data_IF_782366067748
#
_entry.id   IF_782366067748
#
_cell.length_a   1.000
_cell.length_b   1.000
_cell.length_c   1.000
_cell.angle_alpha   90.00
_cell.angle_beta   90.00
_cell.angle_gamma   90.00
#
_symmetry.space_group_name_H-M   'P 1'
#
loop_
_entity.id
_entity.type
_entity.pdbx_description
1 polymer ?
#
# COMPACT_ATOMS: atom_id res chain seq x y z
N UNK A 1 0.07 10.50 -1.94
CA UNK A 1 0.49 8.76 -2.04
C UNK A 1 -1.03 8.56 -2.76
N UNK A 2 -1.15 7.99 -4.27
CA UNK A 2 -2.86 7.80 -4.63
C UNK A 2 -2.82 6.15 -4.18
N UNK A 3 -4.15 5.68 -3.30
CA UNK A 3 -4.73 4.38 -3.11
C UNK A 3 -5.20 3.79 -4.21
N UNK A 4 -5.38 2.60 -4.06
CA UNK A 4 -5.75 1.90 -5.52
C UNK A 4 -6.70 0.73 -4.77
N UNK A 5 -7.65 -0.02 -5.70
CA UNK A 5 -8.73 -0.99 -5.37
C UNK A 5 -8.09 -2.22 -6.15
N UNK A 6 -7.74 -3.06 -6.09
CA UNK A 6 -7.79 -3.81 -6.95
C UNK A 6 -8.83 -4.88 -6.70
N UNK A 7 -9.09 -6.04 -7.99
CA UNK A 7 -9.75 -6.94 -8.00
C UNK A 7 -9.41 -7.90 -8.70
N UNK A 8 -9.48 -9.44 -8.11
CA UNK A 8 -8.85 -10.78 -9.39
C UNK A 8 -10.34 -10.61 -10.04
N UNK A 9 -9.73 -11.00 -11.53
CA UNK A 9 -10.67 -11.17 -12.43
C UNK A 9 -11.22 -12.74 -12.09
N UNK A 10 -12.97 -12.77 -12.35
CA UNK A 10 -13.36 -14.10 -12.45
C UNK A 10 -13.37 -14.90 -13.82
N UNK A 11 -12.59 -15.75 -13.13
CA UNK A 11 -12.80 -16.62 -14.94
C UNK A 11 -12.33 -17.77 -14.20
N UNK A 12 -12.81 -18.90 -14.93
CA UNK A 12 -12.63 -20.52 -14.60
C UNK A 12 -11.49 -20.86 -14.76
N UNK A 13 -10.69 -20.20 -13.79
CA UNK A 13 -8.97 -20.87 -13.76
C UNK A 13 -8.72 -22.22 -14.13
N UNK A 14 -7.99 -22.93 -15.02
CA UNK A 14 -7.48 -23.90 -15.37
C UNK A 14 -6.15 -23.94 -14.28
N UNK A 15 -5.76 -25.18 -13.58
CA UNK A 15 -4.38 -25.21 -12.77
C UNK A 15 -3.46 -24.35 -13.54
N UNK A 16 -3.21 -24.14 -14.69
CA UNK A 16 -2.55 -23.01 -15.29
C UNK A 16 -2.38 -22.20 -15.47
N UNK A 17 -3.26 -21.40 -14.88
CA UNK A 17 -3.89 -19.71 -15.53
C UNK A 17 -3.38 -18.89 -14.67
N UNK A 18 -2.99 -17.88 -15.77
CA UNK A 18 -2.10 -16.56 -14.64
C UNK A 18 -3.21 -15.68 -14.33
N UNK A 19 -3.12 -15.76 -12.80
CA UNK A 19 -4.07 -15.12 -12.01
C UNK A 19 -3.88 -13.82 -12.22
N UNK A 20 -4.90 -12.51 -12.46
CA UNK A 20 -4.42 -11.25 -12.68
C UNK A 20 -5.14 -10.36 -12.24
N UNK A 21 -5.14 -9.56 -11.86
CA UNK A 21 -5.83 -8.37 -11.15
C UNK A 21 -5.73 -6.95 -11.55
N UNK A 22 -6.80 -6.18 -11.66
CA UNK A 22 -7.03 -5.73 -12.11
C UNK A 22 -7.96 -4.14 -11.12
N UNK A 23 -7.15 -2.90 -11.48
CA UNK A 23 -7.07 -1.36 -10.76
C UNK A 23 -8.89 -1.22 -11.35
N UNK A 24 -9.48 -1.58 -10.32
CA UNK A 24 -10.95 -1.13 -10.30
C UNK A 24 -11.46 0.49 -9.69
N UNK A 25 -10.49 0.77 -8.60
CA UNK A 25 -10.36 2.51 -8.16
C UNK A 25 -9.59 2.61 -7.82
N UNK A 26 -9.63 4.01 -7.69
CA UNK A 26 -8.03 5.05 -7.04
C UNK A 26 -8.85 6.25 -6.07
N UNK A 27 -8.63 6.06 -5.02
CA UNK A 27 -8.66 7.09 -4.23
C UNK A 27 -7.57 8.17 -3.60
N UNK A 28 -7.75 9.05 -2.93
CA UNK A 28 -6.53 10.19 -2.57
C UNK A 28 -6.88 10.18 -0.67
N UNK A 29 -8.03 9.61 -0.35
CA UNK A 29 -8.16 9.44 1.11
C UNK A 29 -9.11 8.18 1.37
N UNK A 30 -9.13 7.83 2.35
CA UNK A 30 -10.21 6.85 3.04
C UNK A 30 -10.38 7.13 4.80
N UNK A 31 -11.77 6.87 4.43
CA UNK A 31 -11.60 7.07 5.93
C UNK A 31 -12.01 5.67 7.25
N UNK A 32 -11.25 5.56 8.00
CA UNK A 32 -11.20 4.49 9.13
C UNK A 32 -11.98 4.65 10.47
N UNK A 33 -12.88 3.55 10.14
CA UNK A 33 -13.78 3.42 11.67
C UNK A 33 -12.98 2.84 12.75
N UNK A 34 -13.78 3.29 14.08
CA UNK A 34 -12.96 2.82 15.17
C UNK A 34 -14.25 2.45 15.82
N UNK A 35 -14.33 1.32 16.91
CA UNK A 35 -15.59 0.81 17.29
C UNK A 35 -15.24 1.63 19.01
N UNK A 36 -16.41 2.15 19.51
CA UNK A 36 -16.17 3.06 20.97
C UNK A 36 -15.43 4.11 20.90
N UNK A 37 -13.97 3.97 21.08
CA UNK A 37 -13.32 5.48 21.15
C UNK A 37 -12.22 5.76 20.19
N UNK A 38 -12.02 6.91 19.51
CA UNK A 38 -10.48 7.20 18.76
C UNK A 38 -9.66 6.60 19.74
N UNK A 39 -8.48 6.13 18.93
CA UNK A 39 -7.07 5.75 19.82
C UNK A 39 -6.29 7.22 20.20
N UNK A 40 -6.16 6.75 21.48
CA UNK A 40 -5.54 7.86 21.96
C UNK A 40 -3.72 8.16 21.07
N UNK A 41 -3.83 8.90 20.92
CA UNK A 41 -2.64 10.25 20.12
C UNK A 41 -1.51 9.91 19.91
N UNK A 42 -0.76 8.07 20.39
CA UNK A 42 0.24 7.76 20.56
C UNK A 42 0.50 6.62 19.41
N UNK A 43 1.52 6.56 18.23
CA UNK A 43 1.98 5.65 17.69
C UNK A 43 1.01 4.33 16.89
N UNK A 44 0.12 4.49 16.88
CA UNK A 44 -1.15 3.96 16.16
C UNK A 44 -0.29 3.10 14.99
N UNK A 45 -0.65 1.76 15.01
CA UNK A 45 0.27 0.88 14.29
C UNK A 45 -0.28 1.74 12.44
N UNK A 46 -1.29 1.92 12.37
CA UNK A 46 -1.79 2.47 11.04
C UNK A 46 -0.74 3.93 10.42
N UNK A 47 -0.09 5.02 11.81
CA UNK A 47 0.76 5.84 11.77
C UNK A 47 1.80 5.24 10.70
N UNK A 48 2.32 4.18 11.37
CA UNK A 48 3.42 3.81 11.03
C UNK A 48 3.36 3.33 9.51
N UNK A 49 2.04 2.29 9.24
CA UNK A 49 2.13 1.38 8.03
C UNK A 49 1.35 2.64 6.85
N UNK A 50 1.20 3.67 6.91
CA UNK A 50 1.12 4.92 6.52
C UNK A 50 2.64 5.81 5.94
N UNK A 51 3.49 5.50 6.61
CA UNK A 51 4.45 6.51 6.60
C UNK A 51 5.49 5.70 6.15
N UNK A 52 6.12 4.09 5.96
CA UNK A 52 6.56 3.15 5.90
C UNK A 52 7.42 3.88 4.14
N UNK A 53 6.11 3.75 3.35
CA UNK A 53 6.72 3.72 1.80
C UNK A 53 7.08 4.80 1.44
N UNK A 54 6.66 6.26 2.25
CA UNK A 54 6.97 7.76 1.78
C UNK A 54 8.50 7.81 2.45
N UNK A 55 8.85 7.06 3.77
CA UNK A 55 9.87 7.79 4.44
C UNK A 55 10.49 6.57 4.65
N UNK A 56 10.61 5.42 4.94
CA UNK A 56 11.69 4.22 4.74
C UNK A 56 11.71 3.53 3.74
N UNK A 57 10.65 3.13 3.36
CA UNK A 57 11.36 2.25 2.02
C UNK A 57 11.91 3.02 0.90
N UNK A 58 11.65 4.30 0.50
CA UNK A 58 12.35 5.64 -0.22
C UNK A 58 13.84 5.87 -0.05
N UNK A 59 14.39 6.16 1.56
CA UNK A 59 15.36 5.65 2.08
C UNK A 59 16.42 4.82 1.40
N UNK A 60 15.85 3.62 1.96
CA UNK A 60 16.63 1.67 1.78
C UNK A 60 16.87 1.61 0.49
N UNK A 61 15.85 2.10 -0.59
CA UNK A 61 15.63 1.98 -2.10
C UNK A 61 16.49 2.83 -2.53
N UNK A 62 16.57 4.00 -2.32
CA UNK A 62 17.43 5.30 -3.12
C UNK A 62 18.67 4.18 -3.88
N UNK A 63 19.20 4.71 -5.15
CA UNK A 63 20.15 4.17 -5.85
C UNK A 63 21.04 4.31 -4.72
N UNK A 64 22.26 4.20 -4.78
CA UNK A 64 23.15 4.59 -4.45
C UNK A 64 24.38 5.11 -5.17
N UNK A 65 24.39 6.44 -5.63
CA UNK A 65 25.42 7.33 -6.51
C UNK A 65 26.71 6.64 -6.07
N UNK A 66 27.23 5.57 -6.90
CA UNK A 66 28.64 5.49 -6.81
C UNK A 66 29.45 6.63 -7.54
N UNK A 67 29.86 7.70 -6.78
CA UNK A 67 31.26 8.26 -7.45
C UNK A 67 31.96 7.75 -8.12
N UNK A 68 32.23 7.42 -9.63
CA UNK A 68 33.54 7.02 -10.17
C UNK A 68 34.50 8.04 -10.22
N UNK A 69 35.16 8.17 -9.04
CA UNK A 69 36.84 8.02 -9.60
C UNK A 69 37.58 7.74 -10.44
#
# INVERSE_FOLDING_TARGET
>A
MLGVVMAEKQEPYSEDERRTFDVVGKFNGFTKWYLGSQFASGNSMDKACLTWTSKLAHAIHKPVEIDQD
#
